data_IF_054294938456
#
_entry.id   IF_054294938456
#
_cell.length_a   1.000
_cell.length_b   1.000
_cell.length_c   1.000
_cell.angle_alpha   90.00
_cell.angle_beta   90.00
_cell.angle_gamma   90.00
#
_symmetry.space_group_name_H-M   'P 1'
#
loop_
_entity.id
_entity.type
_entity.pdbx_description
1 polymer ?
#
# COMPACT_ATOMS: atom_id res chain seq x y z
N UNK A 1 0.92 51.84 17.22
CA UNK A 1 1.37 50.71 17.27
C UNK A 1 0.88 49.66 16.21
N UNK A 2 1.14 49.86 15.04
CA UNK A 2 0.61 48.91 14.00
C UNK A 2 1.37 47.80 13.87
N UNK A 3 2.75 47.68 14.71
CA UNK A 3 3.84 46.46 14.35
C UNK A 3 3.28 45.66 15.36
N UNK A 4 2.71 45.82 16.55
CA UNK A 4 2.17 45.00 17.92
C UNK A 4 0.65 45.08 17.30
N UNK A 5 -0.22 45.02 16.17
CA UNK A 5 -0.77 44.59 15.95
C UNK A 5 -1.06 43.62 14.74
N UNK A 6 0.17 43.69 14.35
CA UNK A 6 0.64 43.06 13.08
C UNK A 6 1.22 41.68 13.77
N UNK A 7 1.89 41.66 14.73
CA UNK A 7 2.28 40.41 15.73
C UNK A 7 1.15 39.78 16.47
N UNK A 8 0.16 40.22 17.25
CA UNK A 8 -0.87 39.69 17.36
C UNK A 8 -1.78 39.22 16.78
N UNK A 9 -1.54 40.07 15.36
CA UNK A 9 -2.77 38.76 14.49
C UNK A 9 -1.72 37.84 14.03
N UNK A 10 -0.45 38.03 13.55
CA UNK A 10 0.21 36.68 13.44
C UNK A 10 0.03 35.55 14.34
N UNK A 11 0.41 35.96 15.35
CA UNK A 11 0.58 35.09 16.62
C UNK A 11 -0.92 34.45 16.51
N UNK A 12 -2.11 34.73 16.61
CA UNK A 12 -3.63 34.64 16.44
C UNK A 12 -3.70 33.58 15.25
N UNK A 13 -2.95 34.10 14.20
CA UNK A 13 -3.17 33.46 12.83
C UNK A 13 -2.04 31.74 13.38
N UNK A 14 -1.52 31.89 13.27
CA UNK A 14 -0.59 30.87 14.18
C UNK A 14 -0.66 29.93 14.98
N UNK A 15 -1.39 29.97 15.70
CA UNK A 15 -2.63 29.50 17.17
C UNK A 15 -3.56 28.75 16.55
N UNK A 16 -4.32 29.62 15.40
CA UNK A 16 -5.75 28.85 14.41
C UNK A 16 -4.81 27.76 13.44
N UNK A 17 -4.09 27.77 12.93
CA UNK A 17 -2.98 27.00 12.10
C UNK A 17 -2.75 25.82 12.68
N UNK A 18 -2.02 26.23 14.08
CA UNK A 18 -1.87 24.91 14.72
C UNK A 18 -3.35 24.08 15.09
N UNK A 19 -4.27 24.57 15.46
CA UNK A 19 -5.53 23.98 15.68
C UNK A 19 -5.58 23.05 14.66
N UNK A 20 -5.62 23.55 13.55
CA UNK A 20 -6.46 22.73 12.21
C UNK A 20 -5.09 21.90 11.43
N UNK A 21 -3.88 21.94 12.18
CA UNK A 21 -3.19 21.12 11.59
C UNK A 21 -3.23 19.74 11.89
N UNK A 22 -3.56 19.24 13.17
CA UNK A 22 -3.93 18.04 13.36
C UNK A 22 -5.44 17.60 12.45
N UNK A 23 -5.59 18.31 11.74
CA UNK A 23 -6.66 17.32 10.68
C UNK A 23 -5.79 17.56 9.54
N UNK A 24 -4.52 17.68 9.28
CA UNK A 24 -3.29 17.17 8.17
C UNK A 24 -3.32 15.86 8.02
N UNK A 25 -3.94 15.23 6.76
CA UNK A 25 -3.92 14.10 5.99
C UNK A 25 -3.33 13.74 5.41
N UNK A 26 -2.14 12.48 4.99
CA UNK A 26 -1.36 12.25 3.77
C UNK A 26 -2.59 11.26 3.50
N UNK A 27 -2.53 11.06 2.07
CA UNK A 27 -3.37 10.21 1.21
C UNK A 27 -2.53 9.41 -0.10
N UNK A 28 -2.24 8.28 0.61
CA UNK A 28 -1.00 7.18 -0.24
C UNK A 28 -1.80 6.07 -0.72
N UNK A 29 -3.08 6.11 -0.52
CA UNK A 29 -4.14 4.85 -1.66
C UNK A 29 -3.56 4.89 -3.22
N UNK A 30 -3.85 3.74 -3.55
CA UNK A 30 -3.76 3.36 -5.24
C UNK A 30 -5.00 4.82 -6.17
N UNK A 31 -5.91 4.54 -4.88
CA UNK A 31 -6.90 5.64 -5.77
C UNK A 31 -6.46 7.11 -5.53
N UNK A 32 -5.62 7.78 -5.09
CA UNK A 32 -5.05 9.08 -4.81
C UNK A 32 -4.51 9.06 -6.14
N UNK A 33 -3.75 8.03 -6.73
CA UNK A 33 -3.33 8.13 -8.45
C UNK A 33 -3.78 8.35 -9.28
N UNK A 34 -4.96 7.84 -9.04
CA UNK A 34 -5.99 7.41 -10.43
C UNK A 34 -6.76 8.92 -10.30
N UNK A 35 -7.10 9.23 -11.38
CA UNK A 35 -7.79 9.98 -11.76
C UNK A 35 -9.43 9.82 -11.70
N UNK A 36 -10.16 10.17 -10.84
CA UNK A 36 -11.60 10.24 -10.71
C UNK A 36 -12.43 10.48 -11.71
N UNK A 37 -13.45 9.62 -12.61
CA UNK A 37 -13.80 9.72 -14.51
C UNK A 37 -13.00 9.30 -15.15
N UNK A 38 -12.00 8.78 -15.01
CA UNK A 38 -10.62 7.72 -15.75
C UNK A 38 -12.05 6.47 -16.68
N UNK A 39 -12.23 6.50 -17.57
CA UNK A 39 -12.92 4.83 -17.97
C UNK A 39 -12.65 3.85 -18.00
N UNK A 40 -11.15 3.74 -17.95
CA UNK A 40 -10.09 2.47 -17.84
C UNK A 40 -10.57 2.37 -16.29
N UNK A 41 -10.90 3.07 -15.74
CA UNK A 41 -11.27 2.84 -13.97
C UNK A 41 -12.79 2.30 -13.72
N UNK A 42 -13.57 2.80 -14.53
CA UNK A 42 -14.83 2.58 -14.44
C UNK A 42 -14.91 1.44 -14.68
N UNK A 43 -14.16 1.03 -15.68
CA UNK A 43 -14.19 -0.22 -16.54
C UNK A 43 -13.86 -1.17 -15.46
N UNK A 44 -12.70 -1.66 -14.69
CA UNK A 44 -12.35 -1.94 -14.15
C UNK A 44 -13.06 -2.51 -13.04
N UNK A 45 -14.09 -1.22 -12.29
CA UNK A 45 -14.71 -1.27 -11.14
C UNK A 45 -15.95 -2.35 -11.31
N UNK A 46 -16.35 -2.10 -12.88
CA UNK A 46 -17.66 -3.09 -13.53
C UNK A 46 -17.27 -4.90 -13.63
N UNK A 47 -16.05 -4.74 -13.76
CA UNK A 47 -15.32 -5.72 -13.70
C UNK A 47 -15.31 -6.26 -12.25
N UNK A 48 -15.27 -5.99 -11.49
CA UNK A 48 -14.50 -6.40 -10.09
C UNK A 48 -16.17 -6.39 -9.21
N UNK A 49 -17.33 -6.04 -10.24
CA UNK A 49 -18.58 -5.71 -10.00
C UNK A 49 -18.84 -7.43 -10.02
N UNK A 50 -18.53 -7.58 -11.36
CA UNK A 50 -19.46 -8.79 -12.24
C UNK A 50 -18.33 -9.93 -11.57
N UNK A 51 -17.03 -10.05 -11.33
CA UNK A 51 -15.96 -11.20 -11.39
C UNK A 51 -15.99 -11.42 -9.89
N UNK A 52 -15.74 -10.38 -8.82
CA UNK A 52 -15.34 -10.10 -8.13
C UNK A 52 -14.19 -9.34 -7.53
N UNK A 53 -13.44 -8.99 -6.82
CA UNK A 53 -12.33 -8.56 -6.87
C UNK A 53 -11.50 -9.20 -5.45
N UNK A 54 -10.41 -9.88 -5.10
CA UNK A 54 -9.72 -9.95 -4.57
C UNK A 54 -8.19 -9.66 -3.96
N UNK A 55 -8.00 -8.73 -3.18
CA UNK A 55 -6.70 -8.35 -2.76
C UNK A 55 -6.03 -9.60 -2.60
N UNK A 56 -4.79 -9.16 -2.91
CA UNK A 56 -3.76 -10.32 -2.86
C UNK A 56 -2.14 -9.90 -2.80
N UNK A 57 -1.53 -10.43 -1.50
CA UNK A 57 -0.26 -10.49 -2.01
C UNK A 57 0.65 -11.34 -2.72
N UNK A 58 2.06 -11.34 -3.80
CA UNK A 58 2.90 -11.78 -4.54
C UNK A 58 3.99 -12.08 -3.33
N UNK A 59 4.26 -13.20 -3.30
CA UNK A 59 5.38 -13.39 -2.92
C UNK A 59 6.49 -14.27 -3.98
N UNK A 60 7.81 -14.03 -4.11
CA UNK A 60 8.87 -14.39 -5.13
C UNK A 60 9.46 -15.51 -3.86
N UNK A 61 9.46 -17.05 -4.58
CA UNK A 61 10.16 -17.96 -3.35
C UNK A 61 11.53 -18.82 -4.44
N UNK A 62 12.68 -18.18 -4.51
CA UNK A 62 13.98 -18.75 -4.97
C UNK A 62 14.80 -19.70 -3.86
N UNK A 63 14.42 -20.97 -3.56
CA UNK A 63 15.37 -21.71 -3.06
C UNK A 63 16.60 -21.69 -3.04
N UNK A 64 17.23 -22.09 -2.28
CA UNK A 64 18.82 -22.55 -2.11
C UNK A 64 19.37 -23.28 -3.15
N UNK A 65 18.06 -24.82 -2.84
CA UNK A 65 18.06 -26.25 -3.57
C UNK A 65 17.41 -25.80 -4.42
N UNK A 66 17.14 -26.81 -5.18
CA UNK A 66 15.92 -27.46 -6.51
C UNK A 66 14.58 -27.96 -5.63
N UNK A 67 13.36 -27.38 -6.39
CA UNK A 67 12.17 -27.67 -6.59
C UNK A 67 11.98 -29.22 -6.31
N UNK A 68 12.74 -29.76 -6.75
CA UNK A 68 13.13 -31.16 -6.91
C UNK A 68 13.14 -31.90 -5.51
N UNK A 69 13.85 -31.35 -4.44
CA UNK A 69 14.39 -31.56 -3.13
C UNK A 69 12.76 -32.02 -2.32
N UNK A 70 13.04 -33.02 -1.48
CA UNK A 70 12.43 -33.22 -0.31
C UNK A 70 12.47 -31.62 0.86
N UNK A 71 13.49 -31.51 0.63
CA UNK A 71 13.60 -30.50 2.01
C UNK A 71 12.84 -29.03 1.14
N UNK A 72 13.32 -28.75 0.30
CA UNK A 72 12.48 -27.48 -0.28
C UNK A 72 11.15 -27.43 -0.51
N UNK A 73 10.39 -28.49 -0.78
CA UNK A 73 9.14 -28.90 -0.95
C UNK A 73 8.55 -28.57 0.99
N UNK A 74 9.17 -29.87 1.82
CA UNK A 74 8.90 -29.65 3.08
C UNK A 74 8.85 -27.97 3.82
N UNK A 75 9.87 -26.76 3.30
CA UNK A 75 10.30 -25.77 3.79
C UNK A 75 8.96 -24.75 3.25
N UNK A 76 8.68 -24.99 1.71
CA UNK A 76 7.45 -23.98 1.71
C UNK A 76 5.68 -24.42 2.15
N UNK A 77 5.76 -26.01 2.07
CA UNK A 77 4.48 -26.44 3.08
C UNK A 77 4.51 -25.57 4.37
N UNK A 78 5.66 -25.49 4.94
CA UNK A 78 5.95 -24.85 6.25
C UNK A 78 5.76 -23.59 6.19
N UNK A 79 6.00 -22.74 5.48
CA UNK A 79 5.65 -21.43 4.95
C UNK A 79 4.58 -21.09 4.29
N UNK A 80 4.07 -21.65 3.70
CA UNK A 80 2.46 -21.58 3.58
C UNK A 80 1.73 -21.97 4.43
N UNK A 81 1.57 -22.78 5.57
CA UNK A 81 0.79 -22.91 6.64
C UNK A 81 0.94 -21.76 7.58
N UNK A 82 2.31 -21.52 7.68
CA UNK A 82 2.08 -20.54 8.27
C UNK A 82 1.45 -19.09 8.24
N UNK A 83 1.64 -18.94 7.01
CA UNK A 83 1.04 -17.74 6.40
C UNK A 83 -0.45 -18.08 6.39
N UNK A 84 -0.78 -19.41 6.14
CA UNK A 84 -2.58 -19.17 6.05
C UNK A 84 -3.31 -19.31 7.28
N UNK A 85 -2.28 -19.67 8.24
CA UNK A 85 -2.57 -18.97 9.50
C UNK A 85 -3.33 -17.42 10.08
N UNK A 86 -2.40 -16.90 9.45
CA UNK A 86 -2.81 -15.39 9.74
C UNK A 86 -3.93 -15.18 9.48
N UNK A 87 -4.89 -14.46 10.93
CA UNK A 87 -6.14 -14.35 10.80
C UNK A 87 -6.70 -13.50 9.13
N UNK A 88 -6.32 -12.61 8.80
CA UNK A 88 -6.55 -12.17 7.72
C UNK A 88 -6.38 -12.41 6.17
N UNK A 89 -5.67 -13.39 6.15
CA UNK A 89 -5.41 -14.77 4.70
C UNK A 89 -6.55 -15.13 4.98
N UNK A 90 -7.00 -15.50 3.64
CA UNK A 90 -7.53 -16.34 3.08
C UNK A 90 -7.70 -17.88 2.25
N UNK A 91 -6.55 -17.41 1.20
CA UNK A 91 -5.97 -18.73 1.02
C UNK A 91 -4.54 -18.07 0.55
N UNK A 92 -3.54 -19.58 0.58
CA UNK A 92 -2.26 -19.33 -0.11
C UNK A 92 -2.36 -19.99 -1.03
N UNK A 93 -1.97 -20.26 -2.64
CA UNK A 93 -1.30 -20.97 -3.52
C UNK A 93 0.11 -20.58 -3.48
N UNK A 94 0.49 -22.39 -4.07
CA UNK A 94 2.01 -22.24 -4.39
C UNK A 94 2.26 -23.00 -5.31
N UNK A 95 3.59 -23.72 -6.08
CA UNK A 95 3.61 -24.60 -6.57
C UNK A 95 3.51 -25.61 -6.72
N UNK A 96 3.10 -26.12 -5.37
CA UNK A 96 3.31 -27.54 -4.71
C UNK A 96 1.45 -27.54 -4.97
N UNK A 97 1.11 -26.65 -4.84
CA UNK A 97 -0.76 -26.98 -4.84
C UNK A 97 -0.82 -26.90 -6.61
N UNK A 98 -0.27 -26.42 -7.29
CA UNK A 98 -0.69 -27.59 -8.74
C UNK A 98 -0.91 -28.71 -9.36
N UNK A 99 -2.14 -28.49 -9.70
CA UNK A 99 -2.53 -29.90 -10.09
C UNK A 99 -2.12 -30.89 -11.42
N UNK A 100 -1.20 -31.68 -11.01
CA UNK A 100 -0.57 -32.63 -12.29
C UNK A 100 -1.07 -33.39 -13.06
N UNK A 101 -1.34 -33.10 -14.35
CA UNK A 101 -2.34 -33.71 -15.69
C UNK A 101 -1.93 -35.19 -16.33
N UNK A 102 -0.32 -34.84 -16.16
CA UNK A 102 0.66 -35.81 -17.18
C UNK A 102 1.34 -36.64 -16.16
N UNK A 103 2.00 -36.17 -15.12
CA UNK A 103 3.09 -37.08 -13.97
C UNK A 103 2.13 -37.93 -13.16
N UNK A 104 1.31 -38.63 -13.66
CA UNK A 104 0.08 -39.89 -13.19
C UNK A 104 0.02 -40.83 -13.63
N UNK A 105 -0.11 -42.29 -13.40
CA UNK A 105 -0.76 -43.49 -13.63
C UNK A 105 -1.63 -43.26 -14.27
N UNK A 106 -2.62 -42.55 -13.69
CA UNK A 106 -3.76 -42.92 -13.64
C UNK A 106 -4.73 -42.34 -14.24
N UNK A 107 -6.13 -42.90 -14.81
CA UNK A 107 -6.96 -42.62 -15.71
C UNK A 107 -7.29 -41.11 -15.50
N UNK A 108 -7.73 -40.49 -17.05
CA UNK A 108 -8.27 -38.82 -16.86
C UNK A 108 -9.24 -38.68 -16.07
N UNK A 109 -10.13 -39.52 -15.80
CA UNK A 109 -11.46 -39.30 -15.05
C UNK A 109 -11.02 -39.31 -13.63
N UNK A 110 -10.44 -39.95 -13.34
CA UNK A 110 -9.51 -39.86 -11.68
C UNK A 110 -8.73 -38.88 -11.48
N UNK A 111 -8.17 -38.54 -12.41
CA UNK A 111 -7.00 -37.19 -12.12
C UNK A 111 -7.82 -36.38 -11.56
N UNK A 112 -9.21 -35.86 -12.61
CA UNK A 112 -10.02 -35.10 -12.54
C UNK A 112 -10.49 -35.06 -11.36
N UNK A 113 -11.39 -35.68 -10.72
CA UNK A 113 -11.43 -35.85 -9.64
C UNK A 113 -10.66 -36.00 -8.11
N UNK A 114 -9.70 -36.64 -8.30
CA UNK A 114 -8.51 -36.69 -7.47
C UNK A 114 -7.07 -36.19 -7.98
N UNK A 115 -6.76 -35.20 -8.35
CA UNK A 115 -5.65 -34.60 -8.64
C UNK A 115 -4.41 -34.28 -7.51
N UNK A 116 -3.52 -34.96 -8.18
CA UNK A 116 -2.12 -34.89 -7.36
C UNK A 116 -1.24 -34.14 -7.18
N UNK A 117 -0.58 -33.55 -6.59
CA UNK A 117 0.47 -32.42 -6.66
C UNK A 117 2.02 -32.61 -6.52
N UNK A 118 2.43 -31.67 -6.47
CA UNK A 118 4.25 -32.01 -6.07
C UNK A 118 4.01 -32.72 -4.44
N UNK A 119 3.69 -31.90 -3.71
CA UNK A 119 3.36 -31.95 -2.10
C UNK A 119 3.12 -33.56 -1.84
N UNK A 120 2.77 -34.38 -2.83
CA UNK A 120 1.81 -35.74 -2.23
C UNK A 120 3.57 -36.59 -2.47
N UNK A 121 3.73 -37.38 -1.36
CA UNK A 121 4.71 -38.23 -1.02
C UNK A 121 5.04 -39.10 -2.27
N UNK A 122 4.24 -40.19 -2.79
CA UNK A 122 3.94 -40.83 -4.12
C UNK A 122 4.53 -40.64 -5.20
N UNK A 123 4.68 -39.19 -5.45
CA UNK A 123 4.81 -38.54 -7.03
C UNK A 123 6.39 -38.57 -7.05
N UNK A 124 6.73 -38.53 -8.32
CA UNK A 124 8.62 -38.26 -9.00
C UNK A 124 8.16 -36.67 -9.23
N UNK A 125 8.83 -36.49 -8.25
CA UNK A 125 9.17 -34.89 -8.30
C UNK A 125 9.76 -34.25 -9.39
N UNK A 126 10.56 -35.00 -9.99
CA UNK A 126 11.43 -34.46 -10.92
C UNK A 126 10.42 -34.72 -12.24
N UNK A 127 9.74 -35.78 -12.65
CA UNK A 127 8.33 -35.52 -13.46
C UNK A 127 7.58 -34.62 -13.53
N UNK A 128 7.01 -34.54 -12.28
CA UNK A 128 5.82 -33.15 -11.90
C UNK A 128 6.52 -31.95 -12.04
N UNK A 129 7.60 -31.99 -11.93
CA UNK A 129 8.39 -30.02 -12.12
C UNK A 129 8.96 -30.16 -13.22
N UNK A 130 9.17 -30.95 -14.09
CA UNK A 130 9.29 -31.02 -15.68
C UNK A 130 7.96 -30.74 -16.48
N UNK A 131 6.68 -31.17 -15.92
CA UNK A 131 5.08 -30.65 -16.34
C UNK A 131 5.12 -29.50 -16.24
N UNK A 132 5.46 -28.87 -15.12
CA UNK A 132 4.77 -27.84 -14.44
C UNK A 132 5.67 -26.49 -15.26
N UNK A 133 6.88 -27.20 -15.53
CA UNK A 133 8.02 -25.70 -16.17
C UNK A 133 7.56 -26.15 -17.69
N UNK A 134 7.04 -27.11 -18.20
CA UNK A 134 6.97 -27.09 -19.88
C UNK A 134 5.28 -27.13 -19.88
N UNK A 135 4.75 -26.69 -18.51
CA UNK A 135 2.97 -26.00 -19.24
C UNK A 135 3.24 -24.72 -19.80
N UNK A 136 2.31 -24.49 -20.42
CA UNK A 136 1.79 -23.40 -21.11
C UNK A 136 1.11 -22.02 -20.09
N UNK A 137 0.43 -22.94 -18.97
CA UNK A 137 -0.57 -22.47 -18.38
C UNK A 137 0.65 -22.02 -16.89
N UNK A 138 1.14 -22.98 -16.49
CA UNK A 138 2.22 -22.26 -15.47
C UNK A 138 3.57 -21.53 -15.51
N UNK A 139 3.85 -22.26 -17.00
CA UNK A 139 5.77 -21.06 -16.95
C UNK A 139 4.95 -19.96 -17.24
N UNK A 140 5.81 -18.73 -16.20
CA UNK A 140 6.02 -17.20 -16.39
C UNK A 140 4.64 -16.86 -15.67
N UNK A 141 3.82 -17.72 -14.90
CA UNK A 141 2.90 -17.33 -14.09
C UNK A 141 3.08 -18.04 -12.42
N UNK A 142 2.87 -19.15 -12.67
CA UNK A 142 3.56 -20.06 -11.25
C UNK A 142 5.03 -20.17 -11.08
N UNK A 143 5.75 -20.24 -11.94
CA UNK A 143 7.21 -20.29 -11.75
C UNK A 143 8.00 -19.84 -12.88
N UNK A 144 9.14 -19.40 -12.95
CA UNK A 144 9.55 -19.01 -13.86
C UNK A 144 10.59 -19.87 -14.77
N UNK A 145 10.62 -19.25 -15.98
CA UNK A 145 11.08 -19.81 -17.29
C UNK A 145 12.34 -20.71 -17.20
N UNK A 146 13.54 -20.37 -16.08
CA UNK A 146 14.38 -21.38 -15.73
C UNK A 146 14.15 -22.26 -14.80
N UNK A 147 12.84 -22.14 -13.84
CA UNK A 147 12.96 -22.65 -12.92
C UNK A 147 12.96 -22.91 -11.52
N UNK A 148 13.47 -21.69 -11.29
CA UNK A 148 14.40 -21.59 -10.16
C UNK A 148 13.29 -20.77 -8.98
N UNK A 149 12.59 -19.59 -9.49
CA UNK A 149 11.74 -18.95 -9.08
C UNK A 149 10.34 -19.48 -9.17
N UNK A 150 9.50 -19.71 -7.83
CA UNK A 150 8.26 -19.85 -7.78
C UNK A 150 7.55 -18.61 -7.18
N UNK A 151 6.22 -18.16 -7.92
CA UNK A 151 5.17 -17.06 -7.54
C UNK A 151 4.34 -17.58 -5.83
N UNK A 152 3.96 -17.43 -5.13
CA UNK A 152 3.10 -17.54 -3.93
C UNK A 152 2.08 -16.40 -3.99
N UNK A 153 0.99 -16.67 -4.24
CA UNK A 153 -0.37 -15.86 -3.93
C UNK A 153 -0.54 -16.00 -2.76
N UNK A 154 -0.72 -15.20 -1.51
CA UNK A 154 -1.81 -14.91 -0.79
C UNK A 154 -2.80 -14.30 -0.89
N UNK A 155 -3.89 -14.62 -0.98
CA UNK A 155 -5.54 -14.11 -1.00
C UNK A 155 -5.84 -13.51 -0.09
N UNK A 156 -6.26 -12.17 0.32
CA UNK A 156 -6.48 -11.62 1.52
C UNK A 156 -8.22 -11.61 1.73
N UNK A 157 -8.10 -11.73 2.65
CA UNK A 157 -10.32 -11.66 3.46
C UNK A 157 -10.71 -10.09 3.04
N UNK A 158 -11.61 -10.12 2.00
CA UNK A 158 -12.47 -8.88 1.76
C UNK A 158 -12.91 -7.86 2.83
N UNK A 159 -12.35 -6.85 3.23
CA UNK A 159 -13.32 -6.11 4.14
C UNK A 159 -14.47 -5.35 3.88
N UNK A 160 -15.50 -6.23 3.56
CA UNK A 160 -16.82 -6.05 3.33
C UNK A 160 -17.43 -4.38 4.06
N UNK A 161 -16.86 -4.13 4.82
CA UNK A 161 -17.62 -2.61 4.89
C UNK A 161 -17.02 -1.53 4.12
N UNK A 162 -15.06 -1.61 3.93
CA UNK A 162 -14.59 -1.20 2.90
C UNK A 162 -15.55 -1.02 1.68
N UNK A 163 -15.95 -2.15 1.47
CA UNK A 163 -16.56 -2.11 -0.43
C UNK A 163 -17.76 -1.61 -0.01
N UNK A 164 -18.27 -2.01 1.14
CA UNK A 164 -19.50 -0.83 0.80
C UNK A 164 -19.30 0.74 0.88
N UNK A 165 -18.10 1.07 1.38
CA UNK A 165 -18.13 2.47 1.64
C UNK A 165 -18.18 3.02 -0.11
N UNK A 166 -17.08 1.94 -0.58
CA UNK A 166 -16.42 2.35 -1.84
C UNK A 166 -17.92 2.45 -2.30
N UNK A 167 -18.71 1.61 -2.73
CA UNK A 167 -19.86 1.84 -3.52
C UNK A 167 -20.49 2.75 -3.27
N UNK A 168 -20.86 3.14 -2.35
CA UNK A 168 -21.59 4.63 -1.54
C UNK A 168 -21.06 5.75 -2.12
N UNK A 169 -19.81 5.80 -2.01
CA UNK A 169 -18.90 7.06 -2.42
C UNK A 169 -18.82 7.03 -4.23
N UNK A 170 -18.46 5.62 -4.88
CA UNK A 170 -18.59 5.42 -5.93
C UNK A 170 -20.47 6.52 -6.92
N UNK A 171 -21.66 5.89 -5.75
CA UNK A 171 -22.95 6.11 -6.40
C UNK A 171 -22.87 7.46 -6.52
N UNK A 172 -22.42 8.45 -5.00
CA UNK A 172 -22.58 10.06 -4.86
C UNK A 172 -21.90 10.84 -5.95
N UNK A 173 -20.72 10.21 -6.33
CA UNK A 173 -19.76 10.85 -7.37
C UNK A 173 -20.20 10.75 -8.95
N UNK A 174 -20.87 9.38 -9.02
CA UNK A 174 -21.26 9.60 -10.57
C UNK A 174 -22.85 10.40 -10.44
N UNK A 175 -23.13 10.46 -9.66
CA UNK A 175 -24.82 11.13 -9.36
C UNK A 175 -24.37 12.73 -9.37
N UNK A 176 -23.37 12.88 -8.81
CA UNK A 176 -22.46 14.27 -8.75
C UNK A 176 -22.42 14.72 -10.33
N UNK A 177 -21.71 14.23 -10.97
CA UNK A 177 -21.53 14.24 -12.61
C UNK A 177 -22.85 14.34 -13.28
N UNK A 178 -23.83 13.56 -13.46
CA UNK A 178 -25.01 13.13 -14.26
C UNK A 178 -25.79 13.95 -13.89
N UNK A 179 -26.10 14.63 -12.82
CA UNK A 179 -27.36 15.10 -12.34
C UNK A 179 -27.15 16.53 -11.23
N UNK A 180 -25.95 16.23 -10.89
CA UNK A 180 -25.84 17.17 -10.04
C UNK A 180 -26.42 16.58 -8.33
N UNK A 181 -25.58 17.25 -7.30
CA UNK A 181 -26.14 17.16 -6.05
C UNK A 181 -26.91 18.17 -5.57
N UNK A 182 -28.06 18.03 -4.86
CA UNK A 182 -28.83 19.02 -4.13
C UNK A 182 -27.98 19.63 -2.62
N UNK A 183 -28.38 20.55 -1.64
CA UNK A 183 -28.05 21.42 -0.67
C UNK A 183 -27.87 20.18 0.30
N UNK A 184 -29.00 19.11 0.61
CA UNK A 184 -29.42 18.12 1.60
C UNK A 184 -28.42 16.84 1.23
N UNK A 185 -28.41 16.73 0.20
CA UNK A 185 -27.06 15.51 -0.44
C UNK A 185 -25.99 15.94 -0.49
N UNK A 186 -25.84 16.87 -0.54
CA UNK A 186 -23.98 17.45 -0.60
C UNK A 186 -23.76 17.65 0.88
N UNK A 187 -24.53 18.21 1.90
CA UNK A 187 -24.38 17.58 3.26
C UNK A 187 -23.95 16.05 3.64
N UNK A 188 -25.37 15.49 3.29
CA UNK A 188 -25.09 14.07 3.67
C UNK A 188 -23.73 13.57 2.93
N UNK A 189 -23.34 13.57 1.73
CA UNK A 189 -22.43 13.36 1.64
C UNK A 189 -20.90 13.54 2.02
N UNK A 190 -21.11 15.00 3.06
CA UNK A 190 -19.98 15.33 3.45
C UNK A 190 -19.80 14.60 4.53
N UNK A 191 -20.61 14.26 5.42
CA UNK A 191 -20.65 13.67 6.79
C UNK A 191 -20.56 12.23 6.40
N UNK A 192 -21.08 11.54 5.92
CA UNK A 192 -20.49 10.17 4.96
C UNK A 192 -18.75 9.98 4.46
N UNK A 193 -18.47 11.01 3.94
CA UNK A 193 -17.09 11.17 3.59
C UNK A 193 -16.32 11.06 4.91
N UNK A 194 -16.23 12.21 5.85
CA UNK A 194 -15.89 11.91 7.18
C UNK A 194 -15.70 10.17 7.78
N UNK A 195 -16.96 9.64 7.79
CA UNK A 195 -17.36 8.20 8.12
C UNK A 195 -16.14 7.36 7.18
N UNK A 196 -16.22 7.79 5.98
CA UNK A 196 -15.35 6.64 5.14
C UNK A 196 -13.66 7.03 5.52
N UNK A 197 -13.76 8.06 5.67
CA UNK A 197 -12.18 8.76 5.79
C UNK A 197 -11.41 8.02 7.27
N UNK A 198 -12.83 8.38 8.01
CA UNK A 198 -12.30 7.69 9.73
C UNK A 198 -11.85 6.03 9.61
N UNK A 199 -12.96 5.75 8.52
CA UNK A 199 -12.84 4.12 8.53
C UNK A 199 -11.31 3.07 7.82
N UNK A 200 -11.47 4.32 6.73
CA UNK A 200 -9.98 4.11 5.89
C UNK A 200 -8.51 4.21 6.78
N UNK A 201 -8.32 5.14 7.63
CA UNK A 201 -7.52 4.85 8.64
C UNK A 201 -7.50 4.11 9.46
N UNK A 202 -8.45 3.33 9.93
CA UNK A 202 -8.27 2.13 10.82
C UNK A 202 -7.91 1.09 9.40
N UNK A 203 -8.68 1.39 8.57
CA UNK A 203 -7.93 -0.15 7.45
C UNK A 203 -6.72 0.06 7.31
N UNK A 204 -6.04 1.48 7.22
CA UNK A 204 -4.51 1.61 6.46
C UNK A 204 -3.51 0.76 7.90
N UNK A 205 -4.55 1.24 8.86
CA UNK A 205 -3.43 0.73 10.03
C UNK A 205 -3.50 -1.05 10.47
N UNK A 206 -4.34 -1.37 10.14
CA UNK A 206 -4.83 -2.74 9.71
C UNK A 206 -3.62 -3.78 8.56
N UNK A 207 -3.83 -2.58 7.41
CA UNK A 207 -2.85 -3.43 6.62
C UNK A 207 -1.16 -3.45 6.84
N UNK A 208 -0.82 -1.97 7.43
CA UNK A 208 0.43 -1.97 8.09
C UNK A 208 0.90 -3.03 9.07
N UNK A 209 0.29 -3.45 9.63
CA UNK A 209 0.46 -4.41 10.96
C UNK A 209 0.18 -5.65 10.07
N UNK A 210 -0.78 -5.93 9.06
CA UNK A 210 -0.58 -7.40 8.16
C UNK A 210 0.35 -7.42 7.00
N UNK A 211 1.19 -6.68 7.29
CA UNK A 211 2.20 -6.19 6.28
C UNK A 211 3.48 -6.62 6.63
N UNK A 212 3.51 -5.91 8.38
CA UNK A 212 4.67 -6.32 9.10
C UNK A 212 4.54 -8.02 9.32
N UNK A 213 3.58 -8.48 9.74
CA UNK A 213 3.21 -9.57 10.38
C UNK A 213 3.33 -11.05 9.39
N UNK A 214 3.49 -10.20 7.98
CA UNK A 214 3.93 -11.14 7.10
C UNK A 214 5.20 -11.24 6.67
N UNK A 215 5.67 -10.19 6.87
CA UNK A 215 7.26 -9.81 6.50
C UNK A 215 8.10 -10.24 7.91
N UNK A 216 7.87 -10.72 9.18
CA UNK A 216 8.26 -11.26 10.37
C UNK A 216 8.20 -12.63 9.86
N UNK A 217 6.99 -13.42 9.51
CA UNK A 217 7.18 -14.65 8.93
C UNK A 217 8.31 -14.82 7.82
N UNK A 218 8.45 -13.99 6.58
CA UNK A 218 9.05 -14.43 5.71
C UNK A 218 10.76 -13.99 5.98
N UNK A 219 10.70 -13.35 7.05
CA UNK A 219 12.05 -13.06 7.65
C UNK A 219 12.93 -14.57 8.11
N UNK A 220 11.70 -15.35 8.86
CA UNK A 220 12.26 -16.37 9.56
C UNK A 220 12.98 -18.00 8.66
N UNK A 221 12.11 -17.35 7.28
CA UNK A 221 12.91 -18.33 6.36
C UNK A 221 14.00 -17.92 5.49
N UNK A 222 14.44 -16.79 5.65
CA UNK A 222 15.31 -16.94 4.52
C UNK A 222 16.99 -17.22 4.80
N UNK A 223 17.49 -17.91 5.53
CA UNK A 223 18.38 -19.01 5.38
C UNK A 223 17.88 -19.84 4.19
N UNK A 224 16.48 -20.59 3.77
CA UNK A 224 16.34 -21.75 3.15
C UNK A 224 16.00 -21.13 1.54
N UNK A 225 15.29 -19.84 1.56
CA UNK A 225 15.30 -19.11 -0.09
C UNK A 225 15.32 -17.51 0.35
N UNK A 226 15.41 -17.14 -0.82
CA UNK A 226 15.01 -15.74 -1.00
C UNK A 226 13.89 -15.30 -1.43
N UNK A 227 13.37 -14.40 -0.23
CA UNK A 227 11.79 -14.08 -0.56
C UNK A 227 11.55 -12.79 -0.72
N UNK A 228 10.77 -12.05 -2.20
CA UNK A 228 10.29 -10.85 -1.44
C UNK A 228 8.92 -10.98 -1.49
N UNK A 229 7.88 -9.91 -0.95
CA UNK A 229 6.97 -9.59 -0.80
C UNK A 229 6.85 -8.56 -1.76
N UNK A 230 5.40 -8.29 -2.81
CA UNK A 230 4.66 -7.25 -3.55
C UNK A 230 3.52 -7.54 -3.32
N UNK A 231 2.87 -6.88 -3.89
CA UNK A 231 1.41 -6.73 -3.96
C UNK A 231 1.14 -5.21 -3.73
N UNK A 232 -0.34 -4.79 -4.47
CA UNK A 232 -0.81 -3.67 -4.18
C UNK A 232 -0.92 -3.19 -2.53
N UNK A 233 -1.40 -3.99 -1.96
CA UNK A 233 -1.86 -3.53 -0.64
C UNK A 233 -0.28 -3.18 0.48
N UNK A 234 1.01 -4.01 -0.24
CA UNK A 234 2.14 -3.98 0.11
C UNK A 234 2.87 -2.34 -0.20
N UNK A 235 2.38 -2.21 -1.54
CA UNK A 235 2.99 -1.26 -2.23
C UNK A 235 2.62 0.16 -1.69
N UNK A 236 0.69 0.28 -1.23
CA UNK A 236 0.16 1.00 -0.52
C UNK A 236 0.94 1.73 0.77
N UNK A 237 1.22 0.55 1.62
CA UNK A 237 1.87 0.63 2.80
C UNK A 237 3.33 1.05 2.75
N UNK A 238 4.06 0.59 2.11
CA UNK A 238 5.22 1.18 1.81
C UNK A 238 5.45 2.16 0.96
N UNK A 239 4.54 2.77 0.30
CA UNK A 239 4.56 4.36 0.09
C UNK A 239 3.80 5.05 1.31
N UNK A 240 3.10 4.95 1.87
CA UNK A 240 2.65 5.73 2.99
C UNK A 240 3.95 5.82 4.29
N UNK A 241 4.83 4.76 4.26
CA UNK A 241 6.00 4.64 5.47
C UNK A 241 7.17 5.46 4.66
N UNK A 242 7.13 5.43 3.37
CA UNK A 242 8.42 6.57 2.75
C UNK A 242 7.82 7.95 2.68
N UNK A 243 6.84 8.45 2.20
CA UNK A 243 6.47 9.53 2.36
C UNK A 243 6.55 9.96 3.81
N UNK A 244 5.69 9.30 4.77
CA UNK A 244 6.07 10.04 6.19
C UNK A 244 7.56 9.73 7.05
N UNK A 245 8.34 8.88 6.44
CA UNK A 245 9.76 9.06 6.19
C UNK A 245 10.20 10.14 5.93
N UNK A 246 10.05 10.60 4.41
CA UNK A 246 10.86 11.36 3.20
C UNK A 246 10.95 13.50 4.27
N UNK A 247 9.31 13.37 4.62
CA UNK A 247 8.82 14.46 5.29
C UNK A 247 9.22 14.99 5.89
N UNK A 248 9.56 13.96 6.69
CA UNK A 248 10.54 13.70 8.29
C UNK A 248 12.22 14.69 8.18
N UNK A 249 12.60 13.31 6.97
CA UNK A 249 14.45 13.73 6.93
C UNK A 249 14.22 14.87 6.37
N UNK A 250 13.55 14.99 4.88
CA UNK A 250 14.14 16.08 3.98
C UNK A 250 13.32 17.41 4.52
N UNK A 251 12.32 17.11 5.40
CA UNK A 251 11.77 18.45 6.42
C UNK A 251 13.42 19.10 6.96
N UNK A 252 13.94 17.92 7.99
CA UNK A 252 14.51 18.59 8.87
C UNK A 252 16.09 18.19 8.22
N UNK A 253 16.32 18.14 7.18
CA UNK A 253 17.73 17.97 6.26
C UNK A 253 17.80 19.29 5.64
N UNK A 254 16.52 19.90 5.10
CA UNK A 254 16.28 21.21 4.51
C UNK A 254 16.27 22.49 5.45
N UNK A 255 15.78 21.82 6.91
CA UNK A 255 16.14 23.08 7.70
C UNK A 255 16.79 23.32 8.28
N UNK A 256 18.33 22.09 8.39
CA UNK A 256 19.46 21.98 8.87
C UNK A 256 20.37 22.72 8.13
N UNK A 257 19.82 22.31 6.61
CA UNK A 257 20.94 22.86 5.58
C UNK A 257 20.19 24.33 5.00
N UNK A 258 19.34 25.10 5.65
CA UNK A 258 19.37 26.52 5.47
C UNK A 258 19.56 26.90 6.87
N UNK A 259 19.88 26.62 8.55
CA UNK A 259 20.55 27.02 9.62
C UNK A 259 21.96 27.05 8.72
N UNK A 260 22.58 26.13 8.35
CA UNK A 260 24.10 26.12 8.41
C UNK A 260 24.46 27.08 6.95
N UNK A 261 23.59 27.18 5.98
CA UNK A 261 23.85 28.23 5.17
C UNK A 261 24.00 29.74 5.61
N UNK A 262 22.63 29.99 6.36
CA UNK A 262 22.41 31.17 6.91
C UNK A 262 23.66 31.71 7.95
N UNK A 263 23.97 31.19 8.86
CA UNK A 263 25.12 30.74 9.30
C UNK A 263 26.27 31.08 9.30
N UNK A 264 26.54 30.38 7.88
CA UNK A 264 27.89 30.55 7.17
C UNK A 264 28.24 31.74 6.85
N UNK A 265 26.71 32.32 5.91
CA UNK A 265 26.71 33.84 5.31
C UNK A 265 26.70 35.29 6.09
N UNK A 266 25.72 35.13 7.32
CA UNK A 266 25.87 36.38 8.09
C UNK A 266 26.39 36.02 9.57
N UNK A 267 27.24 34.97 9.76
CA UNK A 267 27.78 34.53 11.38
C UNK A 267 27.63 35.54 11.91
N UNK A 268 25.82 35.78 12.36
CA UNK A 268 25.56 36.35 13.43
C UNK A 268 24.05 35.78 13.91
N UNK A 269 23.92 35.01 15.38
CA UNK A 269 22.66 34.14 14.96
C UNK A 269 21.05 34.98 14.85
N UNK A 270 21.33 36.11 15.31
CA UNK A 270 20.11 37.22 15.15
C UNK A 270 19.93 37.27 13.68
N UNK A 271 20.44 37.05 12.54
CA UNK A 271 20.09 37.27 11.43
C UNK A 271 19.60 36.12 10.69
N UNK A 272 20.16 34.77 11.68
CA UNK A 272 20.22 33.16 10.92
C UNK A 272 18.15 33.38 11.82
N UNK A 273 18.09 33.74 12.79
CA UNK A 273 16.67 33.30 13.75
C UNK A 273 15.53 33.93 13.07
N UNK A 274 15.53 35.31 12.16
CA UNK A 274 14.52 36.07 11.86
C UNK A 274 14.00 35.19 10.43
N UNK A 275 14.38 34.70 9.30
CA UNK A 275 14.49 34.09 8.57
C UNK A 275 13.59 33.00 8.97
N UNK A 276 14.49 32.09 9.45
CA UNK A 276 13.48 30.49 10.24
C UNK A 276 12.03 31.18 10.72
N UNK A 277 12.09 31.86 11.75
CA UNK A 277 11.21 31.86 12.32
C UNK A 277 10.04 32.39 11.32
N UNK A 278 10.50 33.15 10.19
CA UNK A 278 9.72 33.06 8.54
C UNK A 278 8.93 31.74 7.99
N UNK A 279 10.28 31.24 7.94
CA UNK A 279 10.07 29.64 7.44
C UNK A 279 9.01 28.84 7.63
N UNK A 280 9.52 28.87 9.02
CA UNK A 280 8.02 28.00 10.13
C UNK A 280 7.06 28.65 10.21
N UNK A 281 7.27 29.93 10.00
CA UNK A 281 5.91 30.09 10.07
C UNK A 281 4.90 30.11 8.74
N UNK A 282 5.70 29.80 7.81
CA UNK A 282 4.62 29.88 6.40
C UNK A 282 4.63 28.33 6.34
N UNK A 283 5.39 27.30 6.93
CA UNK A 283 4.64 26.09 7.25
C UNK A 283 4.24 25.69 7.94
N UNK A 284 3.82 26.38 8.93
CA UNK A 284 2.45 25.95 10.06
C UNK A 284 1.62 26.86 9.43
N UNK A 285 1.28 27.35 8.43
CA UNK A 285 0.17 28.19 8.22
C UNK A 285 -0.19 27.27 7.14
N UNK A 286 0.67 26.87 6.38
CA UNK A 286 0.66 26.14 5.19
C UNK A 286 -0.46 24.81 5.75
N UNK A 287 0.18 24.05 6.78
CA UNK A 287 -0.28 22.63 7.23
C UNK A 287 -1.83 23.17 7.75
N UNK A 288 -1.88 24.21 8.35
CA UNK A 288 -3.25 24.50 9.07
C UNK A 288 -4.04 24.79 8.11
N UNK A 289 -3.62 25.37 6.87
CA UNK A 289 -4.70 25.35 5.87
C UNK A 289 -5.05 24.19 5.15
N UNK A 290 -4.31 23.33 4.80
CA UNK A 290 -4.89 22.32 3.73
C UNK A 290 -5.28 21.26 5.18
N UNK A 291 -4.92 21.85 6.86
CA UNK A 291 -6.07 21.25 7.47
C UNK A 291 -7.58 21.63 7.52
N UNK A 292 -7.35 22.58 7.14
CA UNK A 292 -8.93 23.67 7.37
C UNK A 292 -9.65 23.11 6.27
N UNK A 293 -8.93 23.35 5.02
CA UNK A 293 -9.65 22.66 4.01
C UNK A 293 -10.54 21.28 3.64
N UNK A 294 -9.28 20.46 4.48
CA UNK A 294 -9.29 19.34 4.45
C UNK A 294 -9.10 18.77 3.46
N UNK A 295 -7.65 19.64 2.27
CA UNK A 295 -6.91 18.91 1.59
C UNK A 295 -6.39 17.85 1.71
N UNK A 296 -6.61 16.94 1.24
CA UNK A 296 -5.36 15.94 1.69
C UNK A 296 -4.07 16.23 0.18
N UNK A 297 -2.74 15.47 1.24
CA UNK A 297 -1.51 15.57 0.57
C UNK A 297 -1.41 14.51 -0.10
N UNK A 298 -1.36 14.26 -1.36
CA UNK A 298 -0.98 12.67 -1.92
C UNK A 298 0.78 12.63 -2.19
N UNK A 299 0.91 11.24 -2.45
CA UNK A 299 2.25 10.86 -3.04
C UNK A 299 3.15 12.00 -3.91
N UNK A 300 2.44 12.93 -5.05
CA UNK A 300 3.11 13.59 -5.82
C UNK A 300 3.62 14.92 -5.15
N UNK A 301 2.57 15.42 -4.08
CA UNK A 301 2.64 16.74 -3.50
C UNK A 301 3.52 16.67 -1.95
N UNK A 302 3.41 15.27 -1.80
CA UNK A 302 4.46 15.17 -0.45
C UNK A 302 5.84 15.90 -0.45
N UNK A 303 6.10 16.44 -1.10
CA UNK A 303 7.75 17.48 -1.25
C UNK A 303 7.23 19.05 -0.51
N UNK A 304 5.60 19.50 -0.55
CA UNK A 304 5.59 20.46 -0.52
C UNK A 304 6.58 21.42 0.70
N UNK A 305 6.17 20.54 1.71
CA UNK A 305 7.03 21.44 2.90
C UNK A 305 8.52 21.79 2.78
N UNK A 306 9.13 20.76 1.76
CA UNK A 306 10.86 21.28 1.68
C UNK A 306 10.59 22.71 0.57
N UNK A 307 9.57 22.18 -0.41
CA UNK A 307 9.62 23.38 -1.40
C UNK A 307 9.16 24.45 -0.35
N UNK A 308 8.27 24.53 0.37
CA UNK A 308 7.67 25.98 1.27
C UNK A 308 8.74 26.42 2.24
N UNK A 309 10.09 25.66 2.63
CA UNK A 309 11.18 26.10 3.58
C UNK A 309 12.58 26.86 2.28
N UNK A 310 12.04 26.12 1.39
CA UNK A 310 13.01 26.89 0.27
C UNK A 310 12.36 27.94 -0.59
N UNK A 311 11.29 28.20 -0.72
CA UNK A 311 10.86 29.21 -1.21
C UNK A 311 10.72 30.91 -0.42
N UNK A 312 10.54 30.20 0.92
CA UNK A 312 10.28 31.24 1.90
C UNK A 312 11.62 31.74 2.74
#
# INVERSE_FOLDING_TARGET
>A
DFSKATLLLLLILIGFSLYHAKNFNLDASSDALLLEGDPDLKYLREVNETYGSKDFLVLTYTPVSSFTEKETILNLQLLKSKIQKLTWVDSVITVIDVPLLKSTDESLMERLKNYKTLAYPEIDRKRGFEEIINSPIYRNYVISEDGKTSGIVVYLKKDERLAEYIKIKDKYFNQSIETGLSKEEKLNYKKFLNEYEDYKNLYNLRNHQNITEIRDVINKYGENAKIHLGGIPMIADDMMSYIKSDIIVFGIGVFVFIIFTLWLIFRNIKWVIMPLLGCATSVIIMVGLLGLIGWKVTVISSNFIALMLILT
#
